data_IF_266821596816
#
_entry.id   IF_266821596816
#
_cell.length_a   1.000
_cell.length_b   1.000
_cell.length_c   1.000
_cell.angle_alpha   90.00
_cell.angle_beta   90.00
_cell.angle_gamma   90.00
#
_symmetry.space_group_name_H-M   'P 1'
#
loop_
_entity.id
_entity.type
_entity.pdbx_description
1 polymer ?
#
# COMPACT_ATOMS: atom_id res chain seq x y z
N UNK A 1 29.43 -48.17 -18.73
CA UNK A 1 30.17 -47.19 -17.83
C UNK A 1 30.07 -45.64 -18.56
N UNK A 2 29.05 -45.18 -18.48
CA UNK A 2 28.25 -43.79 -18.81
C UNK A 2 27.23 -43.43 -18.15
N UNK A 3 27.19 -43.43 -16.85
CA UNK A 3 26.21 -42.40 -16.13
C UNK A 3 26.88 -41.22 -14.95
N UNK A 4 28.17 -40.96 -15.26
CA UNK A 4 28.73 -40.22 -14.19
C UNK A 4 29.64 -39.06 -14.43
N UNK A 5 29.02 -38.31 -16.36
CA UNK A 5 29.66 -36.88 -16.76
C UNK A 5 29.33 -36.07 -16.68
N UNK A 6 27.66 -36.33 -17.12
CA UNK A 6 26.43 -35.21 -16.85
C UNK A 6 26.24 -34.58 -15.72
N UNK A 7 26.41 -34.82 -14.29
CA UNK A 7 26.18 -34.03 -13.37
C UNK A 7 27.16 -33.25 -12.92
N UNK A 8 28.50 -33.25 -13.69
CA UNK A 8 29.60 -32.04 -13.23
C UNK A 8 29.35 -30.98 -14.46
N UNK A 9 28.73 -31.08 -15.03
CA UNK A 9 28.95 -29.82 -15.71
C UNK A 9 27.75 -28.76 -15.49
N UNK A 10 26.89 -28.90 -14.88
CA UNK A 10 25.85 -28.56 -14.20
C UNK A 10 25.72 -27.49 -13.26
N UNK A 11 26.27 -27.66 -12.15
CA UNK A 11 26.72 -27.36 -10.93
C UNK A 11 28.62 -26.23 -11.09
N UNK A 12 29.20 -26.35 -12.43
CA UNK A 12 30.22 -25.74 -12.43
C UNK A 12 29.09 -24.36 -13.45
N UNK A 13 28.31 -24.51 -14.22
CA UNK A 13 27.83 -23.18 -14.36
C UNK A 13 27.05 -22.37 -13.18
N UNK A 14 26.24 -22.99 -12.37
CA UNK A 14 25.82 -22.16 -11.39
C UNK A 14 27.14 -21.66 -10.31
N UNK A 15 28.21 -21.93 -10.21
CA UNK A 15 29.36 -21.40 -9.31
C UNK A 15 30.10 -20.45 -10.54
N UNK A 16 30.06 -20.54 -12.09
CA UNK A 16 31.05 -19.57 -12.64
C UNK A 16 29.69 -18.29 -12.97
N UNK A 17 28.18 -18.63 -12.89
CA UNK A 17 27.33 -17.35 -13.21
C UNK A 17 27.21 -16.46 -11.71
N UNK A 18 27.87 -17.03 -10.88
CA UNK A 18 27.59 -15.96 -9.47
C UNK A 18 29.19 -15.38 -9.24
N UNK A 19 30.07 -15.60 -10.35
CA UNK A 19 31.16 -14.92 -10.02
C UNK A 19 31.53 -13.47 -10.88
N UNK A 20 30.17 -13.45 -12.61
CA UNK A 20 30.58 -12.51 -13.32
C UNK A 20 29.41 -11.69 -13.28
N UNK A 21 29.49 -10.50 -13.14
CA UNK A 21 28.58 -9.10 -12.62
C UNK A 21 27.43 -9.18 -13.77
N UNK A 22 27.37 -9.38 -14.88
CA UNK A 22 26.64 -9.87 -15.88
C UNK A 22 25.44 -10.76 -16.12
N UNK A 23 24.87 -11.83 -14.99
CA UNK A 23 24.25 -12.90 -14.79
C UNK A 23 22.82 -12.53 -16.03
N UNK A 24 22.33 -11.32 -16.05
CA UNK A 24 21.02 -10.54 -17.02
C UNK A 24 20.89 -10.88 -18.15
N UNK A 25 22.51 -11.24 -18.45
CA UNK A 25 22.43 -11.20 -20.65
C UNK A 25 22.17 -12.79 -21.13
N UNK A 26 22.05 -13.80 -20.25
CA UNK A 26 22.44 -14.99 -20.62
C UNK A 26 20.79 -16.23 -19.87
N UNK A 27 19.69 -15.42 -19.86
CA UNK A 27 18.31 -15.77 -19.15
C UNK A 27 17.94 -16.36 -20.56
N UNK A 28 17.32 -17.32 -20.25
CA UNK A 28 16.28 -18.01 -21.81
C UNK A 28 15.12 -17.10 -20.84
N UNK A 29 14.62 -17.32 -22.57
CA UNK A 29 13.06 -15.98 -22.33
C UNK A 29 12.34 -16.55 -21.60
N UNK A 30 12.05 -18.09 -21.29
CA UNK A 30 11.22 -18.86 -20.08
C UNK A 30 11.62 -17.92 -19.12
N UNK A 31 13.00 -18.14 -18.54
CA UNK A 31 12.98 -17.82 -17.15
C UNK A 31 12.79 -15.77 -17.15
N UNK A 32 12.70 -15.18 -18.02
CA UNK A 32 12.55 -13.67 -18.00
C UNK A 32 11.57 -13.81 -17.83
N UNK A 33 10.78 -14.37 -18.35
CA UNK A 33 8.97 -14.51 -18.06
C UNK A 33 8.67 -14.22 -17.02
N UNK A 34 9.10 -15.41 -16.02
CA UNK A 34 8.99 -15.76 -14.41
C UNK A 34 9.62 -14.84 -14.00
N UNK A 35 10.94 -14.14 -13.55
CA UNK A 35 11.93 -12.93 -13.11
C UNK A 35 11.01 -11.81 -13.35
N UNK A 36 10.45 -11.27 -14.53
CA UNK A 36 9.63 -10.04 -14.60
C UNK A 36 8.52 -9.98 -14.11
N UNK A 37 7.71 -11.33 -13.51
CA UNK A 37 6.51 -11.34 -12.84
C UNK A 37 6.99 -10.68 -11.05
N UNK A 38 7.94 -10.63 -11.14
CA UNK A 38 8.73 -10.57 -9.59
C UNK A 38 9.71 -9.42 -9.27
N UNK A 39 9.76 -7.93 -10.06
CA UNK A 39 10.17 -7.06 -10.32
C UNK A 39 9.39 -6.40 -8.72
N UNK A 40 10.38 -6.27 -7.50
CA UNK A 40 9.71 -5.59 -6.58
C UNK A 40 9.55 -4.32 -7.00
N UNK A 41 7.64 -3.86 -6.57
CA UNK A 41 7.08 -2.50 -7.16
C UNK A 41 8.16 -1.45 -6.83
N UNK A 42 8.85 -0.76 -7.96
CA UNK A 42 9.62 0.47 -8.08
C UNK A 42 8.45 1.31 -6.86
N UNK A 43 9.10 1.67 -6.11
CA UNK A 43 8.18 3.33 -5.43
C UNK A 43 7.12 3.97 -6.19
N UNK A 44 6.35 3.70 -6.65
CA UNK A 44 5.04 4.39 -7.46
C UNK A 44 5.57 5.68 -6.70
N UNK A 45 5.25 6.66 -7.49
CA UNK A 45 5.70 8.18 -7.27
C UNK A 45 4.27 8.50 -5.90
N UNK A 46 4.90 9.12 -5.27
CA UNK A 46 3.74 9.28 -4.10
C UNK A 46 2.91 9.86 -4.47
N UNK A 47 1.50 9.57 -4.76
CA UNK A 47 0.03 10.36 -5.35
C UNK A 47 0.03 11.80 -4.15
N UNK A 48 -0.07 12.66 -4.43
CA UNK A 48 -0.43 13.54 -4.39
C UNK A 48 -1.94 13.77 -4.52
N UNK A 49 -2.95 14.03 -3.40
CA UNK A 49 -4.41 14.24 -3.74
C UNK A 49 -5.04 15.57 -3.16
N UNK A 50 -6.03 15.96 -3.66
CA UNK A 50 -6.59 16.67 -2.69
C UNK A 50 -7.94 16.40 -2.53
N UNK A 51 -8.71 16.61 -1.00
CA UNK A 51 -10.07 16.72 -0.42
C UNK A 51 -10.80 15.94 -1.64
N UNK A 52 -11.26 16.78 -2.68
CA UNK A 52 -11.87 16.62 -3.87
C UNK A 52 -11.80 14.98 -5.03
N UNK A 53 -10.61 15.22 -4.92
CA UNK A 53 -9.61 14.07 -5.48
C UNK A 53 -9.73 12.61 -5.08
N UNK A 54 -9.80 12.46 -3.48
CA UNK A 54 -10.29 11.39 -2.17
C UNK A 54 -11.60 10.94 -2.09
N UNK A 55 -12.47 12.20 -2.54
CA UNK A 55 -13.41 11.69 -1.97
C UNK A 55 -14.49 10.97 -3.40
N UNK A 56 -13.95 11.09 -4.43
CA UNK A 56 -14.07 10.05 -5.48
C UNK A 56 -13.79 8.89 -5.14
N UNK A 57 -12.99 8.18 -4.10
CA UNK A 57 -12.41 7.19 -4.24
C UNK A 57 -13.55 6.16 -2.94
N UNK A 58 -14.81 6.53 -3.15
CA UNK A 58 -16.14 5.76 -2.62
C UNK A 58 -16.45 4.22 -2.90
N UNK A 59 -16.08 3.83 -3.61
CA UNK A 59 -16.94 2.69 -3.84
C UNK A 59 -18.25 2.61 -5.14
N UNK A 60 -18.11 3.66 -5.44
CA UNK A 60 -19.33 4.30 -6.65
C UNK A 60 -18.88 4.91 -7.57
N UNK A 61 -18.17 6.37 -7.37
CA UNK A 61 -17.48 6.99 -8.02
C UNK A 61 -16.47 6.23 -9.06
N UNK A 62 -15.71 5.52 -7.87
CA UNK A 62 -14.04 4.62 -8.16
C UNK A 62 -14.82 3.42 -7.09
N UNK A 63 -14.21 1.95 -8.17
CA UNK A 63 -14.30 0.85 -7.06
C UNK A 63 -13.67 0.83 -5.82
N UNK A 64 -12.39 1.29 -5.69
CA UNK A 64 -11.45 1.58 -4.90
C UNK A 64 -12.43 2.54 -3.60
N UNK A 65 -11.50 2.12 -2.25
CA UNK A 65 -12.03 2.76 -1.28
C UNK A 65 -10.85 3.71 -0.30
N UNK A 66 -10.68 4.54 -0.40
CA UNK A 66 -9.48 5.16 0.55
C UNK A 66 -10.09 6.04 1.63
N UNK A 67 -9.75 6.28 2.44
CA UNK A 67 -9.49 7.25 3.25
C UNK A 67 -7.85 7.98 3.66
N UNK A 68 -7.82 9.20 4.77
CA UNK A 68 -6.64 9.40 5.03
C UNK A 68 -7.09 9.78 6.19
N UNK A 69 -5.25 9.67 7.29
CA UNK A 69 -5.21 9.85 8.48
C UNK A 69 -3.96 10.58 8.60
N UNK A 70 -3.88 11.43 9.00
CA UNK A 70 -2.83 12.80 9.32
C UNK A 70 -1.85 13.02 8.08
N UNK A 71 -3.10 12.91 6.99
CA UNK A 71 -2.33 13.69 5.73
C UNK A 71 -1.97 12.42 4.68
N UNK A 72 -1.76 11.20 5.61
CA UNK A 72 -1.34 10.08 4.63
C UNK A 72 -2.60 9.38 4.18
N UNK A 73 -2.45 8.96 3.28
CA UNK A 73 -4.04 8.21 2.27
C UNK A 73 -3.83 6.61 2.22
N UNK A 74 -4.75 6.27 2.49
CA UNK A 74 -4.51 4.34 2.85
C UNK A 74 -6.13 3.87 2.04
N UNK A 75 -4.93 2.67 1.02
CA UNK A 75 -6.65 2.24 0.27
C UNK A 75 -7.18 0.84 1.12
N UNK A 76 -8.28 1.10 1.82
CA UNK A 76 -9.23 0.26 2.38
C UNK A 76 -10.18 -0.18 2.00
N UNK A 77 -9.78 -1.21 0.36
CA UNK A 77 -10.41 -1.87 -0.55
C UNK A 77 -10.21 -3.45 0.03
N UNK A 78 -9.75 -3.72 0.66
CA UNK A 78 -9.13 -4.93 1.10
C UNK A 78 -9.94 -5.47 2.15
N UNK A 79 -10.44 -4.30 3.05
CA UNK A 79 -11.53 -4.51 3.70
C UNK A 79 -13.05 -3.83 3.66
N UNK A 80 -13.30 -3.91 2.60
CA UNK A 80 -14.69 -3.72 2.31
C UNK A 80 -15.68 -4.19 3.07
N UNK A 81 -15.98 -5.42 3.80
CA UNK A 81 -16.30 -5.84 5.00
C UNK A 81 -16.58 -4.71 5.61
N UNK A 82 -16.02 -3.91 5.87
CA UNK A 82 -15.54 -2.72 7.31
C UNK A 82 -16.12 -1.31 6.60
N UNK A 83 -15.69 -0.97 5.23
CA UNK A 83 -15.45 0.26 4.69
C UNK A 83 -16.69 0.21 3.52
N UNK A 84 -17.10 -0.50 3.15
CA UNK A 84 -18.22 -0.49 1.79
C UNK A 84 -19.54 -0.16 2.01
N UNK A 85 -20.25 0.00 1.05
CA UNK A 85 -21.49 0.94 1.43
C UNK A 85 -22.39 0.27 2.33
N UNK A 86 -23.15 1.08 3.06
CA UNK A 86 -23.82 0.70 4.35
C UNK A 86 -22.89 -0.07 5.67
N UNK A 87 -22.00 -0.62 5.29
CA UNK A 87 -20.70 -1.03 6.67
C UNK A 87 -20.51 0.41 7.77
N UNK A 88 -20.20 -0.63 8.65
CA UNK A 88 -20.10 0.80 10.21
C UNK A 88 -19.16 1.79 10.18
N UNK A 89 -17.93 1.49 9.09
CA UNK A 89 -16.82 2.57 9.00
C UNK A 89 -16.79 2.76 7.48
N UNK A 90 -17.75 2.87 6.75
CA UNK A 90 -18.01 3.51 5.24
C UNK A 90 -17.61 4.82 5.15
N UNK A 91 -18.14 5.87 6.83
CA UNK A 91 -17.94 6.86 7.03
C UNK A 91 -17.04 7.86 6.21
N UNK A 92 -15.87 6.83 6.81
CA UNK A 92 -14.79 7.86 6.74
C UNK A 92 -13.97 8.16 5.19
N UNK A 93 -14.68 6.79 4.79
CA UNK A 93 -14.07 6.45 3.06
C UNK A 93 -14.31 7.77 2.18
N UNK A 94 -13.27 8.41 1.69
CA UNK A 94 -13.77 9.55 0.56
C UNK A 94 -12.81 11.09 1.60
N UNK A 95 -12.64 10.65 2.68
CA UNK A 95 -12.47 11.72 3.57
C UNK A 95 -10.93 11.71 4.29
N UNK A 96 -10.36 13.47 5.23
CA UNK A 96 -9.27 12.91 5.81
C UNK A 96 -9.83 12.62 7.57
N UNK A 97 -10.32 11.92 7.51
CA UNK A 97 -10.60 11.17 8.86
C UNK A 97 -9.84 11.15 10.20
N UNK A 98 -8.76 11.94 10.20
CA UNK A 98 -7.86 12.34 11.37
C UNK A 98 -8.84 12.90 12.85
N UNK A 99 -9.36 14.08 12.73
CA UNK A 99 -10.12 14.14 14.14
C UNK A 99 -11.75 12.94 14.28
N UNK A 100 -12.28 12.68 13.20
CA UNK A 100 -13.12 11.89 14.02
C UNK A 100 -12.93 10.26 14.26
N UNK A 101 -11.20 10.06 14.20
CA UNK A 101 -10.43 8.67 14.65
C UNK A 101 -10.52 8.97 16.13
N UNK A 102 -10.54 10.75 17.11
CA UNK A 102 -10.42 10.98 18.24
C UNK A 102 -11.83 11.58 18.44
N UNK A 103 -12.80 12.27 17.67
CA UNK A 103 -14.30 12.56 18.83
C UNK A 103 -14.90 11.14 18.71
N UNK A 104 -14.72 10.28 17.45
CA UNK A 104 -16.16 9.21 17.53
C UNK A 104 -17.22 9.64 16.49
N UNK A 105 -17.29 10.68 16.25
CA UNK A 105 -18.02 11.53 15.79
C UNK A 105 -18.51 11.27 13.99
N UNK A 106 -18.78 10.74 13.87
CA UNK A 106 -19.15 9.64 12.21
C UNK A 106 -20.15 10.99 11.21
N UNK A 107 -20.47 12.12 11.49
CA UNK A 107 -21.23 12.87 11.09
C UNK A 107 -20.03 13.83 10.10
N UNK A 108 -20.50 14.20 8.90
CA UNK A 108 -20.23 14.84 7.87
C UNK A 108 -19.29 16.07 8.02
N UNK A 109 -19.91 16.81 9.40
CA UNK A 109 -19.59 17.93 9.60
C UNK A 109 -18.03 18.13 10.46
N UNK A 110 -17.89 17.08 11.11
CA UNK A 110 -16.61 16.49 12.03
C UNK A 110 -15.36 16.26 10.35
N UNK A 111 -15.57 15.30 9.56
CA UNK A 111 -14.28 15.38 8.40
C UNK A 111 -13.60 16.40 8.15
N UNK A 112 -12.30 16.39 9.02
CA UNK A 112 -11.65 17.13 9.24
C UNK A 112 -10.11 17.01 9.22
N UNK A 113 -9.57 17.30 8.48
CA UNK A 113 -7.58 17.73 8.46
C UNK A 113 -7.30 18.27 10.01
N UNK A 114 -7.44 19.29 10.69
CA UNK A 114 -7.71 19.64 11.45
C UNK A 114 -7.48 19.20 13.15
N UNK A 115 -6.20 19.30 13.53
CA UNK A 115 -5.95 18.58 14.81
C UNK A 115 -5.03 19.34 15.70
N UNK A 116 -4.34 20.40 14.86
CA UNK A 116 -3.22 21.12 15.62
C UNK A 116 -4.21 21.52 17.26
N UNK A 117 -5.92 21.42 17.83
CA UNK A 117 -6.20 21.94 18.97
C UNK A 117 -6.17 20.77 19.35
N UNK A 118 -5.58 19.40 19.26
CA UNK A 118 -6.02 18.31 20.28
C UNK A 118 -4.83 18.41 21.31
N UNK A 119 -4.75 17.63 22.32
CA UNK A 119 -3.97 17.56 23.57
C UNK A 119 -3.36 16.19 23.25
N UNK A 120 -1.67 16.67 23.75
CA UNK A 120 -0.80 15.04 23.31
C UNK A 120 -1.52 14.06 23.38
N UNK A 121 -1.94 13.71 24.39
CA UNK A 121 -2.81 12.54 23.93
C UNK A 121 -3.48 11.56 23.09
N UNK A 122 -3.94 13.07 22.54
CA UNK A 122 -4.83 13.05 21.66
C UNK A 122 -4.34 12.58 20.32
N UNK A 123 -3.26 13.21 19.91
CA UNK A 123 -2.38 13.21 19.18
C UNK A 123 -1.38 12.16 18.91
N UNK A 124 -1.22 10.95 19.90
CA UNK A 124 -0.32 9.87 20.44
C UNK A 124 -1.29 8.74 19.65
N UNK A 125 -2.89 8.85 20.28
CA UNK A 125 -3.74 8.06 19.89
C UNK A 125 -3.78 8.02 17.93
N UNK A 126 -3.83 9.25 17.37
CA UNK A 126 -4.05 9.24 16.13
C UNK A 126 -2.34 8.81 15.33
N UNK A 127 -1.28 8.85 16.03
CA UNK A 127 -0.36 8.48 15.66
C UNK A 127 0.01 6.75 15.79
N UNK A 128 -0.88 6.05 17.06
CA UNK A 128 -0.76 4.95 16.96
C UNK A 128 -2.27 4.70 15.56
N UNK A 129 -3.23 5.11 15.74
CA UNK A 129 -4.33 4.78 14.72
C UNK A 129 -3.00 4.73 12.78
N UNK A 130 -2.36 5.54 13.12
CA UNK A 130 -1.69 6.21 11.52
C UNK A 130 -0.68 4.95 11.13
N UNK A 131 -0.34 4.16 12.28
CA UNK A 131 0.39 2.74 12.07
C UNK A 131 0.18 1.60 11.96
N UNK A 132 -1.09 1.51 12.54
CA UNK A 132 -2.08 0.35 12.25
C UNK A 132 -2.39 0.88 10.86
N UNK A 133 -2.75 1.80 10.11
CA UNK A 133 -3.27 1.47 9.06
C UNK A 133 -1.94 1.38 7.95
N UNK A 134 -1.03 1.57 8.24
CA UNK A 134 0.37 1.02 7.67
C UNK A 134 0.92 0.15 7.62
N UNK A 135 0.56 -0.85 8.91
CA UNK A 135 0.57 -2.38 8.85
C UNK A 135 -0.44 -2.98 8.29
N UNK A 136 -1.46 -2.37 8.07
CA UNK A 136 -3.18 -3.07 8.29
C UNK A 136 -3.64 -2.99 6.48
N UNK A 137 -3.01 -1.63 5.76
CA UNK A 137 -3.29 -1.43 4.87
C UNK A 137 -2.27 -0.87 3.84
N UNK A 138 -2.16 -0.71 2.17
CA UNK A 138 -1.44 0.01 1.56
C UNK A 138 -1.82 1.49 1.40
N UNK A 139 -0.29 2.03 1.97
CA UNK A 139 -0.23 3.69 1.57
C UNK A 139 -0.22 3.79 0.30
N UNK A 140 -1.25 5.10 -0.47
CA UNK A 140 -1.06 4.95 -2.04
C UNK A 140 -0.70 6.60 -2.42
N UNK A 141 -0.52 7.38 -1.12
CA UNK A 141 -0.23 8.93 -1.27
C UNK A 141 -0.34 9.43 -0.30
N UNK A 142 -0.08 11.41 -0.55
CA UNK A 142 -1.03 11.96 0.81
C UNK A 142 -1.75 13.06 0.25
N UNK A 143 -2.35 13.48 0.89
CA UNK A 143 -3.12 14.64 1.07
C UNK A 143 -2.31 15.87 0.95
N UNK A 144 -2.41 17.23 -0.32
CA UNK A 144 -1.62 18.13 -0.80
C UNK A 144 -2.49 19.70 -0.35
#
# INVERSE_FOLDING_TARGET
MLKKAVIFTSLFVLLFAVWTDKASDFIPAVIRQFFIQRSPAQPSPEVLLTLEELQLYNGKDRPELYLSILGEVFDVTKGAKHYGDGCQYNFFVGKDASRNFITGNFNDEDASDQVADLSHDKLLSLKQWKQFYRKHYTKVGKMR
#
